data_IF_806388131585
#
_entry.id   IF_806388131585
#
_cell.length_a   1.000
_cell.length_b   1.000
_cell.length_c   1.000
_cell.angle_alpha   90.00
_cell.angle_beta   90.00
_cell.angle_gamma   90.00
#
_symmetry.space_group_name_H-M   'P 1'
#
loop_
_entity.id
_entity.type
_entity.pdbx_description
1 polymer ?
#
# COMPACT_ATOMS: atom_id res chain seq x y z
N UNK A 1 44.99 7.35 -12.07
CA UNK A 1 45.04 6.50 -10.53
C UNK A 1 44.47 7.97 -9.41
N UNK A 2 43.20 7.83 -9.36
CA UNK A 2 42.31 8.61 -8.64
C UNK A 2 42.86 8.43 -6.88
N UNK A 3 43.54 9.13 -6.26
CA UNK A 3 43.46 9.10 -4.75
C UNK A 3 42.23 9.88 -4.39
N UNK A 4 41.40 8.95 -4.33
CA UNK A 4 40.20 9.79 -3.27
C UNK A 4 41.41 10.43 -1.75
N UNK A 5 41.18 11.33 -1.89
CA UNK A 5 41.65 11.80 -0.88
C UNK A 5 40.85 11.90 0.79
N UNK A 6 40.86 10.44 1.35
CA UNK A 6 40.56 10.67 2.11
C UNK A 6 40.30 11.90 3.86
N UNK A 7 39.41 12.85 3.33
CA UNK A 7 39.42 13.91 4.84
C UNK A 7 38.94 13.18 5.64
N UNK A 8 39.44 12.45 6.51
CA UNK A 8 39.20 11.64 7.79
C UNK A 8 40.34 12.35 9.12
N UNK A 9 40.08 13.60 9.35
CA UNK A 9 40.71 14.40 11.02
C UNK A 9 39.82 14.45 11.35
N UNK A 10 40.17 14.39 13.04
CA UNK A 10 39.65 15.16 13.89
C UNK A 10 38.17 14.52 14.61
N UNK A 11 38.19 13.46 14.76
CA UNK A 11 37.14 12.72 15.88
C UNK A 11 37.29 13.09 17.57
N UNK A 12 38.28 14.23 17.57
CA UNK A 12 38.87 14.38 19.30
C UNK A 12 39.17 15.94 19.15
N UNK A 13 39.14 16.27 19.05
CA UNK A 13 38.78 18.24 19.23
C UNK A 13 37.89 18.81 20.30
N UNK A 14 36.75 18.36 20.00
CA UNK A 14 35.56 19.39 20.70
C UNK A 14 34.30 18.35 21.76
N UNK A 15 34.35 18.25 22.84
CA UNK A 15 33.22 18.26 23.32
C UNK A 15 31.55 18.84 22.80
N UNK A 16 30.79 17.70 23.00
CA UNK A 16 29.29 18.28 21.87
C UNK A 16 28.99 19.95 23.12
N UNK A 17 28.98 19.70 24.30
CA UNK A 17 29.00 21.05 25.29
C UNK A 17 29.62 21.87 24.98
N UNK A 18 30.96 21.94 24.80
CA UNK A 18 32.12 22.49 24.48
C UNK A 18 31.59 23.66 23.41
N UNK A 19 31.14 22.61 22.11
CA UNK A 19 30.80 22.93 20.75
C UNK A 19 29.76 23.98 20.73
N UNK A 20 28.70 24.06 21.72
CA UNK A 20 27.33 24.49 21.42
C UNK A 20 27.68 26.18 22.38
N UNK A 21 28.78 25.87 23.64
CA UNK A 21 28.92 26.98 24.52
C UNK A 21 29.67 28.03 23.19
N UNK A 22 30.74 27.46 22.46
CA UNK A 22 31.29 28.38 21.66
C UNK A 22 30.66 28.90 20.69
N UNK A 23 30.02 27.65 19.81
CA UNK A 23 29.22 28.17 19.18
C UNK A 23 27.61 29.44 19.41
N UNK A 24 27.68 29.18 20.53
CA UNK A 24 26.78 30.72 20.96
C UNK A 24 27.44 31.64 21.20
N UNK A 25 28.81 31.54 21.95
CA UNK A 25 29.92 32.57 21.91
C UNK A 25 30.07 33.16 20.25
N UNK A 26 30.22 32.63 19.76
CA UNK A 26 30.59 33.34 18.48
C UNK A 26 29.22 33.85 17.85
N UNK A 27 28.35 33.78 17.48
CA UNK A 27 26.72 33.88 17.25
C UNK A 27 26.38 35.24 17.88
N UNK A 28 26.63 35.61 19.22
CA UNK A 28 26.49 36.49 20.20
C UNK A 28 27.24 37.72 19.70
N UNK A 29 28.43 37.37 19.16
CA UNK A 29 29.45 38.40 18.95
C UNK A 29 29.25 38.85 16.89
N UNK A 30 29.03 37.62 16.01
CA UNK A 30 28.21 38.42 14.91
C UNK A 30 26.59 39.07 15.21
N UNK A 31 25.94 39.06 16.30
CA UNK A 31 24.48 39.42 16.32
C UNK A 31 24.69 40.99 17.14
N UNK A 32 25.76 41.19 17.62
CA UNK A 32 26.65 42.68 18.37
C UNK A 32 27.17 43.17 16.91
N UNK A 33 27.47 42.66 15.99
CA UNK A 33 27.87 43.35 14.52
C UNK A 33 29.37 43.04 15.01
N UNK A 34 30.03 42.29 15.69
CA UNK A 34 32.06 42.02 15.03
C UNK A 34 32.30 41.46 13.72
N UNK A 35 32.66 41.54 12.85
CA UNK A 35 32.82 41.20 11.82
C UNK A 35 35.10 40.33 12.32
N UNK A 36 34.41 38.98 12.11
CA UNK A 36 35.67 38.10 12.46
C UNK A 36 36.37 38.07 11.43
N UNK A 37 37.82 37.87 11.90
CA UNK A 37 39.21 37.77 11.10
C UNK A 37 38.74 36.52 10.67
N UNK A 38 39.69 36.32 9.70
CA UNK A 38 39.32 34.98 8.25
C UNK A 38 39.56 33.77 9.16
N UNK A 39 40.52 33.76 9.61
CA UNK A 39 40.86 32.55 10.86
C UNK A 39 40.20 32.32 11.70
N UNK A 40 39.66 33.22 12.26
CA UNK A 40 38.31 33.24 13.69
C UNK A 40 37.12 32.84 12.76
N UNK A 41 36.67 33.23 11.54
CA UNK A 41 35.95 32.55 10.57
C UNK A 41 36.00 30.98 10.31
N UNK A 42 36.75 31.03 9.66
CA UNK A 42 37.23 28.95 9.31
C UNK A 42 37.48 28.58 10.73
N UNK A 43 37.63 29.16 11.63
CA UNK A 43 37.52 27.98 13.05
C UNK A 43 35.82 27.69 13.61
N UNK A 44 35.10 29.02 13.10
CA UNK A 44 33.46 29.05 13.28
C UNK A 44 32.97 28.21 12.15
N UNK A 45 33.47 28.35 10.87
CA UNK A 45 32.64 27.57 10.00
C UNK A 45 33.19 26.01 9.97
N UNK A 46 34.25 25.77 10.67
CA UNK A 46 35.13 24.16 10.56
C UNK A 46 33.87 23.57 11.83
N UNK A 47 33.67 24.58 12.80
CA UNK A 47 32.71 24.44 13.83
C UNK A 47 31.26 23.91 14.43
N UNK A 48 31.11 25.00 13.69
CA UNK A 48 29.57 24.52 12.90
C UNK A 48 28.97 23.72 12.13
N UNK A 49 30.16 23.02 11.16
CA UNK A 49 30.04 22.28 9.89
C UNK A 49 30.05 21.08 10.74
N UNK A 50 30.93 20.46 12.09
CA UNK A 50 31.37 20.00 12.86
C UNK A 50 30.06 18.83 13.58
N UNK A 51 28.91 20.48 14.46
CA UNK A 51 27.86 19.63 14.96
C UNK A 51 26.84 19.98 14.19
N UNK A 52 26.57 20.55 12.71
CA UNK A 52 25.75 20.31 12.08
C UNK A 52 25.84 18.53 12.10
N UNK A 53 27.18 17.98 11.39
CA UNK A 53 27.15 16.82 11.39
C UNK A 53 26.96 15.70 12.43
N UNK A 54 26.86 16.16 13.44
CA UNK A 54 27.21 15.13 15.19
C UNK A 54 24.86 15.46 14.93
N UNK A 55 24.67 16.24 14.90
CA UNK A 55 23.21 17.03 14.85
C UNK A 55 22.22 15.81 13.92
N UNK A 56 23.29 15.97 12.80
CA UNK A 56 22.86 15.10 11.19
C UNK A 56 22.61 13.43 11.86
N UNK A 57 24.28 12.85 12.38
CA UNK A 57 24.10 11.81 13.00
C UNK A 57 23.11 11.29 13.78
N UNK A 58 22.94 11.82 14.34
CA UNK A 58 22.03 12.15 15.79
C UNK A 58 20.57 11.88 15.41
N UNK A 59 20.11 12.72 14.61
CA UNK A 59 18.76 12.71 14.04
C UNK A 59 18.66 11.13 13.29
N UNK A 60 19.47 10.98 12.56
CA UNK A 60 19.45 9.39 11.85
C UNK A 60 19.51 8.00 12.35
N UNK A 61 19.87 8.45 13.88
CA UNK A 61 20.19 7.53 14.93
C UNK A 61 18.64 7.23 15.70
N UNK A 62 17.94 8.20 15.60
CA UNK A 62 16.86 8.46 16.17
C UNK A 62 15.62 8.02 15.07
N UNK A 63 16.10 8.20 14.24
CA UNK A 63 15.55 7.46 12.70
C UNK A 63 15.37 5.91 12.64
N UNK A 64 16.85 5.92 12.76
CA UNK A 64 16.91 3.74 12.80
C UNK A 64 16.35 3.43 13.86
N UNK A 65 16.67 4.40 15.39
CA UNK A 65 15.80 3.48 16.37
C UNK A 65 14.54 3.39 16.19
N UNK A 66 13.57 4.65 15.59
CA UNK A 66 12.39 4.60 15.55
C UNK A 66 12.00 3.43 14.51
N UNK A 67 12.33 3.62 13.32
CA UNK A 67 12.06 2.19 12.60
C UNK A 67 12.14 0.50 13.16
N UNK A 68 13.98 0.72 14.25
CA UNK A 68 13.62 -0.77 14.70
C UNK A 68 12.39 -0.62 16.19
N UNK A 69 11.92 0.20 16.30
CA UNK A 69 10.81 -0.19 17.05
C UNK A 69 9.65 -0.34 16.54
N UNK A 70 9.56 -0.08 15.09
CA UNK A 70 8.07 -0.25 14.49
C UNK A 70 8.01 -1.19 13.99
N UNK A 71 9.55 -1.93 13.07
CA UNK A 71 9.85 -2.99 12.87
C UNK A 71 9.01 -4.25 13.90
N UNK A 72 10.05 -3.72 15.46
CA UNK A 72 9.95 -4.77 16.46
C UNK A 72 8.38 -4.78 16.87
N UNK A 73 7.54 -3.73 16.52
CA UNK A 73 6.19 -3.66 17.26
C UNK A 73 5.62 -4.35 16.26
N UNK A 74 5.75 -4.51 15.17
CA UNK A 74 5.38 -5.01 13.65
C UNK A 74 5.39 -6.73 13.76
N UNK A 75 6.74 -7.15 13.87
CA UNK A 75 7.11 -8.33 14.49
C UNK A 75 6.36 -8.80 15.65
N UNK A 76 5.97 -7.92 16.58
CA UNK A 76 5.57 -8.59 17.80
C UNK A 76 4.17 -8.46 17.49
N UNK A 77 3.51 -7.88 16.74
CA UNK A 77 2.03 -7.98 16.12
C UNK A 77 1.78 -9.54 15.22
N UNK A 78 3.18 -9.87 14.98
CA UNK A 78 3.27 -10.97 13.78
C UNK A 78 3.38 -12.42 14.64
N UNK A 79 4.01 -11.99 15.97
CA UNK A 79 4.06 -13.20 16.75
C UNK A 79 2.98 -13.95 17.11
N UNK A 80 2.10 -12.53 17.63
CA UNK A 80 0.64 -12.42 18.48
C UNK A 80 -0.01 -12.76 17.33
N UNK A 81 0.16 -12.50 16.47
CA UNK A 81 -0.44 -13.15 15.00
C UNK A 81 -0.52 -14.60 14.52
N UNK A 82 1.02 -15.06 15.08
CA UNK A 82 0.70 -16.40 15.01
C UNK A 82 0.47 -17.45 15.87
N UNK A 83 0.39 -17.18 17.18
CA UNK A 83 -0.77 -17.41 18.41
C UNK A 83 -1.89 -16.45 18.60
N UNK A 84 -3.03 -17.34 17.24
CA UNK A 84 -4.32 -17.14 17.15
C UNK A 84 -4.64 -15.32 18.26
N UNK A 85 -4.74 -14.39 17.77
CA UNK A 85 -5.19 -13.54 17.77
C UNK A 85 -6.14 -13.19 19.30
N UNK A 86 -5.25 -13.36 21.10
CA UNK A 86 -6.76 -12.95 21.92
C UNK A 86 -6.39 -11.41 21.73
N UNK A 87 -7.42 -11.38 20.95
CA UNK A 87 -8.73 -9.97 21.02
C UNK A 87 -9.12 -9.72 22.33
N UNK A 88 -8.33 -8.83 22.82
CA UNK A 88 -8.99 -8.04 24.14
C UNK A 88 -10.23 -7.60 23.71
N UNK A 89 -11.22 -8.69 24.03
CA UNK A 89 -12.77 -8.27 23.18
C UNK A 89 -13.25 -7.32 24.61
N UNK A 90 -13.60 -6.10 24.64
CA UNK A 90 -14.36 -5.46 25.14
C UNK A 90 -15.59 -5.83 25.37
N UNK A 91 -16.47 -5.42 26.25
CA UNK A 91 -17.98 -6.23 26.38
C UNK A 91 -18.72 -5.66 25.75
N UNK A 92 -17.81 -4.79 25.05
CA UNK A 92 -18.85 -4.52 23.83
C UNK A 92 -18.40 -5.22 22.09
N UNK A 93 -17.43 -5.93 22.24
CA UNK A 93 -16.77 -6.25 21.02
C UNK A 93 -17.73 -7.79 21.18
N UNK A 94 -18.09 -8.01 21.87
CA UNK A 94 -18.76 -9.54 22.25
C UNK A 94 -20.45 -9.23 21.36
N UNK A 95 -21.05 -8.41 21.46
CA UNK A 95 -22.28 -8.04 21.16
C UNK A 95 -22.22 -7.53 19.54
N UNK A 96 -20.93 -6.55 19.08
CA UNK A 96 -20.57 -6.30 17.74
C UNK A 96 -21.03 -7.86 17.29
N UNK A 97 -19.12 -8.90 17.82
CA UNK A 97 -19.13 -10.01 17.14
C UNK A 97 -20.20 -10.75 16.78
N UNK A 98 -21.09 -10.79 18.25
CA UNK A 98 -22.45 -11.45 18.00
C UNK A 98 -23.72 -10.99 16.78
N UNK A 99 -23.42 -9.84 16.81
CA UNK A 99 -24.46 -9.26 15.41
C UNK A 99 -23.61 -9.25 13.89
N UNK A 100 -22.36 -9.31 14.08
CA UNK A 100 -22.13 -9.46 13.16
C UNK A 100 -21.78 -11.00 12.49
N UNK A 101 -21.96 -11.41 13.40
CA UNK A 101 -22.11 -12.81 12.98
C UNK A 101 -23.55 -13.83 12.79
N UNK A 102 -24.26 -12.66 13.32
CA UNK A 102 -25.56 -12.90 12.69
C UNK A 102 -26.14 -12.31 11.34
N UNK A 103 -25.82 -11.34 10.92
CA UNK A 103 -25.74 -10.33 9.89
C UNK A 103 -24.75 -10.94 8.37
N UNK A 104 -23.80 -11.47 8.91
CA UNK A 104 -22.68 -12.06 7.97
C UNK A 104 -22.90 -13.02 7.06
N UNK A 105 -22.67 -13.40 5.72
CA UNK A 105 -23.30 -14.30 5.01
C UNK A 105 -22.78 -15.42 5.52
N UNK A 106 -22.82 -17.26 5.34
CA UNK A 106 -22.78 -18.31 5.41
C UNK A 106 -22.31 -18.49 4.73
N UNK A 107 -20.92 -19.57 5.19
CA UNK A 107 -19.43 -20.28 4.40
C UNK A 107 -20.27 -20.95 2.93
N UNK A 108 -21.46 -21.36 2.55
CA UNK A 108 -22.42 -21.80 1.86
C UNK A 108 -22.57 -20.54 1.18
N UNK A 109 -23.19 -19.60 1.57
CA UNK A 109 -23.80 -18.59 0.98
C UNK A 109 -22.22 -17.81 0.20
N UNK A 110 -21.39 -17.40 0.33
CA UNK A 110 -20.37 -17.08 0.19
C UNK A 110 -19.71 -17.86 -0.78
N UNK A 111 -19.77 -19.41 -1.00
CA UNK A 111 -19.44 -20.48 -1.70
C UNK A 111 -20.23 -20.34 -3.11
N UNK A 112 -21.09 -19.80 -3.07
CA UNK A 112 -22.48 -19.78 -3.95
C UNK A 112 -21.98 -18.84 -5.19
N UNK A 113 -22.02 -17.06 -4.08
CA UNK A 113 -21.43 -16.31 -4.94
C UNK A 113 -20.11 -16.28 -5.51
N UNK A 114 -19.02 -16.65 -4.92
CA UNK A 114 -17.59 -17.21 -5.78
C UNK A 114 -18.06 -17.70 -6.83
N UNK A 115 -18.75 -19.01 -7.08
CA UNK A 115 -19.60 -19.88 -7.76
C UNK A 115 -19.96 -19.11 -8.87
N UNK A 116 -21.08 -18.24 -8.51
CA UNK A 116 -21.48 -17.64 -9.68
C UNK A 116 -20.28 -16.49 -10.18
N UNK A 117 -20.01 -15.67 -9.55
CA UNK A 117 -19.15 -15.14 -10.18
C UNK A 117 -17.99 -15.57 -10.75
N UNK A 118 -17.12 -16.69 -10.92
CA UNK A 118 -16.42 -17.44 -11.45
C UNK A 118 -17.16 -18.41 -13.20
N UNK A 119 -18.20 -18.79 -12.62
CA UNK A 119 -18.69 -19.12 -13.95
C UNK A 119 -19.08 -17.80 -15.28
N UNK A 120 -19.84 -16.61 -14.26
CA UNK A 120 -20.03 -15.48 -15.13
C UNK A 120 -18.96 -15.07 -15.68
N UNK A 121 -17.33 -14.84 -15.15
CA UNK A 121 -15.96 -14.39 -15.37
C UNK A 121 -15.45 -15.10 -16.56
N UNK A 122 -15.56 -16.52 -16.18
CA UNK A 122 -15.38 -17.90 -17.32
C UNK A 122 -16.39 -17.71 -18.73
N UNK A 123 -17.41 -17.41 -18.54
CA UNK A 123 -18.31 -17.06 -19.49
C UNK A 123 -18.19 -16.04 -20.47
N UNK A 124 -17.62 -15.03 -20.05
CA UNK A 124 -17.41 -13.38 -20.35
C UNK A 124 -16.06 -13.83 -21.46
N UNK A 125 -15.50 -14.13 -20.43
CA UNK A 125 -13.63 -14.77 -21.25
C UNK A 125 -13.87 -15.60 -22.27
N UNK A 126 -14.90 -16.44 -22.71
CA UNK A 126 -15.14 -17.40 -23.56
C UNK A 126 -15.87 -16.24 -24.94
N UNK A 127 -16.53 -15.45 -24.44
CA UNK A 127 -17.34 -14.85 -25.54
C UNK A 127 -16.32 -13.65 -25.96
N UNK A 128 -15.15 -13.36 -25.01
CA UNK A 128 -14.44 -12.26 -25.47
C UNK A 128 -13.20 -12.84 -26.37
N UNK A 129 -13.23 -14.07 -26.45
CA UNK A 129 -12.33 -14.85 -27.30
C UNK A 129 -12.97 -15.53 -28.53
N UNK A 130 -14.29 -15.60 -28.81
CA UNK A 130 -15.00 -15.99 -29.68
C UNK A 130 -15.23 -14.34 -30.72
N UNK A 131 -14.71 -13.13 -29.86
CA UNK A 131 -15.36 -11.62 -30.51
C UNK A 131 -13.95 -11.28 -31.12
N UNK A 132 -12.97 -12.18 -30.49
CA UNK A 132 -11.60 -11.11 -31.20
C UNK A 132 -10.80 -12.11 -32.37
N UNK A 133 -11.10 -11.68 -33.11
CA UNK A 133 -10.42 -12.72 -34.61
C UNK A 133 -9.03 -12.88 -34.16
N UNK A 134 -8.70 -14.43 -35.03
CA UNK A 134 -7.31 -14.95 -34.46
C UNK A 134 -6.06 -14.20 -35.15
N UNK A 135 -5.96 -13.01 -35.70
CA UNK A 135 -5.54 -12.25 -36.86
C UNK A 135 -4.98 -10.95 -36.43
N UNK A 136 -5.38 -10.38 -35.83
CA UNK A 136 -4.89 -8.93 -35.01
C UNK A 136 -4.38 -9.05 -33.54
N UNK A 137 -3.37 -8.33 -33.47
CA UNK A 137 -2.61 -7.91 -32.39
C UNK A 137 -3.18 -7.45 -31.34
N UNK A 138 -2.73 -8.29 -29.81
CA UNK A 138 -3.71 -7.67 -28.69
C UNK A 138 -4.10 -6.76 -28.25
N UNK A 139 -3.92 -5.76 -28.93
CA UNK A 139 -4.22 -4.08 -28.68
C UNK A 139 -5.94 -3.91 -29.25
N UNK A 140 -6.55 -4.68 -29.94
CA UNK A 140 -7.56 -4.70 -30.89
C UNK A 140 -9.02 -5.78 -30.30
N UNK A 141 -8.40 -6.07 -29.00
CA UNK A 141 -9.64 -6.82 -28.33
C UNK A 141 -10.41 -5.58 -27.62
N UNK A 142 -11.96 -6.26 -28.38
CA UNK A 142 -13.18 -5.30 -27.98
C UNK A 142 -13.58 -5.35 -26.97
N UNK A 143 -13.37 -6.57 -25.95
CA UNK A 143 -13.70 -6.98 -24.36
C UNK A 143 -12.35 -7.02 -23.78
N UNK A 144 -11.77 -6.35 -22.93
CA UNK A 144 -10.71 -6.26 -21.79
C UNK A 144 -10.62 -6.68 -20.67
N UNK A 145 -11.57 -7.14 -20.13
CA UNK A 145 -11.98 -7.88 -18.84
C UNK A 145 -13.14 -7.55 -17.98
N UNK A 146 -13.45 -8.41 -17.04
CA UNK A 146 -14.63 -8.38 -16.02
C UNK A 146 -14.03 -7.86 -14.75
N UNK A 147 -14.89 -6.68 -13.98
CA UNK A 147 -14.17 -6.48 -12.70
C UNK A 147 -15.30 -6.35 -11.84
N UNK A 148 -14.88 -7.14 -10.67
CA UNK A 148 -15.87 -7.00 -9.82
C UNK A 148 -15.75 -6.01 -8.79
N UNK A 149 -17.18 -5.37 -8.47
CA UNK A 149 -17.39 -3.91 -7.74
C UNK A 149 -18.35 -4.11 -6.88
N UNK A 150 -19.05 -3.20 -6.16
CA UNK A 150 -20.07 -3.19 -5.07
C UNK A 150 -19.34 -4.05 -3.85
N UNK A 151 -20.63 -4.28 -2.77
CA UNK A 151 -20.56 -5.41 -2.29
C UNK A 151 -19.09 -6.19 -1.68
N UNK A 152 -19.63 -7.30 -2.98
CA UNK A 152 -18.55 -8.24 -3.38
C UNK A 152 -17.36 -7.42 -3.21
N UNK A 153 -16.74 -6.84 -4.08
CA UNK A 153 -15.66 -6.65 -4.07
C UNK A 153 -14.95 -5.86 -2.82
N UNK A 154 -15.71 -5.35 -1.69
CA UNK A 154 -15.62 -4.66 -0.67
C UNK A 154 -15.52 -5.80 0.81
N UNK A 155 -15.71 -7.27 0.18
CA UNK A 155 -16.19 -8.00 0.94
C UNK A 155 -16.74 -7.51 2.51
N UNK A 156 -18.15 -7.03 1.95
CA UNK A 156 -19.37 -6.00 2.72
C UNK A 156 -20.69 -7.18 2.40
N UNK A 157 -20.87 -7.74 2.07
CA UNK A 157 -21.78 -8.80 1.72
C UNK A 157 -22.98 -9.01 3.07
N UNK A 158 -23.50 -9.05 3.32
CA UNK A 158 -24.73 -9.53 4.20
C UNK A 158 -25.64 -10.53 3.50
N UNK A 159 -26.42 -11.59 5.12
CA UNK A 159 -26.98 -12.60 5.02
C UNK A 159 -28.54 -12.25 4.24
N UNK A 160 -28.58 -13.02 3.07
CA UNK A 160 -29.38 -12.54 2.25
C UNK A 160 -29.45 -11.23 1.00
N UNK A 161 -28.17 -11.04 1.02
CA UNK A 161 -27.65 -10.03 -0.36
C UNK A 161 -27.78 -10.81 -1.79
N UNK A 162 -29.13 -10.31 -2.26
CA UNK A 162 -29.04 -11.57 -3.33
C UNK A 162 -28.33 -10.77 -5.11
N UNK A 163 -27.87 -9.72 -4.83
CA UNK A 163 -27.16 -8.11 -5.67
C UNK A 163 -25.69 -8.44 -5.74
N UNK A 164 -25.65 -8.98 -7.16
CA UNK A 164 -23.80 -9.09 -7.38
C UNK A 164 -23.58 -7.89 -8.16
N UNK A 165 -22.72 -7.52 -8.27
CA UNK A 165 -22.23 -6.06 -9.45
C UNK A 165 -20.96 -6.55 -10.08
N UNK A 166 -20.84 -6.60 -11.25
CA UNK A 166 -19.59 -6.69 -12.17
C UNK A 166 -19.90 -5.68 -13.26
N UNK A 167 -18.61 -5.03 -13.48
CA UNK A 167 -18.30 -4.23 -14.54
C UNK A 167 -17.68 -4.63 -15.87
N UNK A 168 -17.96 -4.87 -17.20
CA UNK A 168 -17.07 -5.11 -18.00
C UNK A 168 -16.23 -4.12 -18.53
N UNK A 169 -15.46 -4.48 -19.11
CA UNK A 169 -14.42 -3.20 -19.61
C UNK A 169 -14.34 -3.39 -21.27
N UNK A 170 -14.21 -2.45 -22.10
CA UNK A 170 -14.62 -2.27 -24.00
C UNK A 170 -13.67 -1.79 -24.20
N UNK A 171 -12.77 -1.82 -24.68
CA UNK A 171 -11.24 -1.00 -25.62
C UNK A 171 -12.13 0.73 -26.18
N UNK A 172 -13.49 0.48 -26.86
CA UNK A 172 -13.99 1.42 -27.36
C UNK A 172 -15.50 1.39 -26.49
N UNK A 173 -16.22 3.06 -26.80
CA UNK A 173 -17.45 2.96 -26.16
C UNK A 173 -18.56 2.11 -26.60
N UNK A 174 -18.97 1.37 -25.53
CA UNK A 174 -19.65 0.13 -26.13
C UNK A 174 -21.07 0.81 -26.51
N UNK A 175 -21.62 -0.11 -27.91
CA UNK A 175 -22.26 0.35 -28.16
C UNK A 175 -23.79 -0.77 -28.13
N UNK A 176 -25.02 0.05 -27.87
CA UNK A 176 -26.74 -1.09 -27.57
C UNK A 176 -25.99 -1.93 -28.61
N UNK A 177 -25.93 -2.35 -29.71
CA UNK A 177 -25.16 -3.53 -30.41
C UNK A 177 -24.50 -4.51 -30.24
N UNK A 178 -23.12 -3.70 -29.58
CA UNK A 178 -21.89 -4.67 -28.49
C UNK A 178 -23.19 -5.32 -27.28
N UNK A 179 -23.90 -4.68 -26.56
CA UNK A 179 -24.46 -4.98 -25.55
C UNK A 179 -25.71 -6.22 -25.86
N UNK A 180 -25.83 -5.96 -26.92
CA UNK A 180 -27.26 -7.36 -27.39
C UNK A 180 -26.21 -8.39 -27.52
N UNK A 181 -24.78 -8.10 -28.15
CA UNK A 181 -24.35 -9.68 -29.09
C UNK A 181 -23.59 -10.34 -27.48
N UNK A 182 -23.11 -9.54 -26.54
CA UNK A 182 -22.61 -10.06 -25.60
C UNK A 182 -23.76 -10.88 -24.76
N UNK A 183 -24.83 -10.01 -24.52
CA UNK A 183 -25.95 -10.51 -23.98
C UNK A 183 -26.31 -11.84 -24.60
N UNK A 184 -26.65 -12.00 -25.90
CA UNK A 184 -26.99 -13.48 -26.22
C UNK A 184 -25.82 -14.09 -26.22
N UNK A 185 -24.47 -13.74 -26.29
CA UNK A 185 -23.48 -14.90 -26.26
C UNK A 185 -23.24 -15.20 -25.05
N UNK A 186 -23.37 -14.31 -24.01
CA UNK A 186 -23.00 -14.90 -22.49
C UNK A 186 -24.41 -15.80 -22.36
N UNK A 187 -25.61 -15.24 -22.53
CA UNK A 187 -26.97 -16.52 -22.38
C UNK A 187 -26.13 -17.88 -22.80
N UNK A 188 -25.96 -17.95 -24.00
CA UNK A 188 -25.79 -19.50 -24.28
C UNK A 188 -24.60 -19.87 -23.82
N UNK A 189 -23.71 -19.16 -23.46
CA UNK A 189 -22.13 -20.01 -22.38
C UNK A 189 -22.76 -20.27 -21.17
N UNK A 190 -23.98 -19.41 -20.19
CA UNK A 190 -24.34 -19.83 -19.17
C UNK A 190 -25.49 -21.12 -19.04
N UNK A 191 -26.17 -21.60 -20.08
CA UNK A 191 -27.30 -22.65 -20.39
C UNK A 191 -26.22 -23.51 -20.74
N UNK A 192 -24.65 -23.46 -21.74
CA UNK A 192 -23.97 -24.91 -21.85
C UNK A 192 -23.51 -25.49 -20.54
N UNK A 193 -23.44 -24.29 -19.14
CA UNK A 193 -22.54 -24.42 -17.85
C UNK A 193 -23.52 -25.49 -16.95
N UNK A 194 -24.37 -25.07 -17.08
CA UNK A 194 -25.79 -25.75 -16.21
C UNK A 194 -26.19 -27.43 -16.37
N UNK A 195 -25.49 -27.86 -18.04
CA UNK A 195 -25.79 -29.47 -18.33
C UNK A 195 -25.29 -30.09 -17.83
N UNK A 196 -24.17 -28.99 -16.97
CA UNK A 196 -22.90 -30.62 -16.08
C UNK A 196 -23.49 -31.09 -14.80
N UNK A 197 -24.49 -30.26 -14.50
CA UNK A 197 -25.04 -30.66 -13.17
C UNK A 197 -26.42 -31.47 -12.86
N UNK A 198 -27.09 -32.21 -14.27
CA UNK A 198 -28.14 -33.05 -14.17
C UNK A 198 -27.91 -34.42 -14.33
#
# INVERSE_FOLDING_TARGET
MNQIKHYFPLKSMWDEHQAYEELLYWDSLIQQGHRLLPHDFDRYEDLRYWYDCLCYEEELRQYHDYIAAIEEIEDTQHYQEAAAPKVHMGPYDRHVMAKHSEVYPSPEELEAVQTIISHVESALKTVSDQMDTPKEVKENCVLRGVMRVGLVAKGLLLKGDTDLELVLLCSDKPTVTLLEQVAEKLSEQLEVGQSSYS
#
